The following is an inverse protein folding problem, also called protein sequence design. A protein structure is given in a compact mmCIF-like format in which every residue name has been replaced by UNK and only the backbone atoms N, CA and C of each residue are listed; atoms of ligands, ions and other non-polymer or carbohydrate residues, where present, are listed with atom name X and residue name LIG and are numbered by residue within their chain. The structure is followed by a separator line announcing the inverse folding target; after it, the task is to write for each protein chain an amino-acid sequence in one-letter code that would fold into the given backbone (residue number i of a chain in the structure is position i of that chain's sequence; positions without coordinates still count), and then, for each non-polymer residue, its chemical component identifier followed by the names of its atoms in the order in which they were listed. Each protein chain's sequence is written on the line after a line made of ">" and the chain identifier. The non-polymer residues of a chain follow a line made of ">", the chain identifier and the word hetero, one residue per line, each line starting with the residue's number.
data_IF_270292328784
#
_entry.id   IF_270292328784
#
_cell.length_a   1.000
_cell.length_b   1.000
_cell.length_c   1.000
_cell.angle_alpha   90.00
_cell.angle_beta   90.00
_cell.angle_gamma   90.00
#
_symmetry.space_group_name_H-M   'P 1'
#
loop_
_entity.id
_entity.type
_entity.pdbx_description
1 polymer ?
#
# COMPACT_ATOMS: atom_id res chain seq x y z
N UNK A 1 14.44 -0.02 -24.05
CA UNK A 1 15.44 0.97 -23.21
C UNK A 1 14.61 0.79 -21.73
N UNK A 2 15.61 0.51 -20.60
CA UNK A 2 15.51 -0.21 -19.26
C UNK A 2 14.98 1.89 -18.75
N UNK A 3 14.21 1.35 -17.40
CA UNK A 3 13.44 2.78 -17.18
C UNK A 3 14.22 2.60 -15.79
N UNK A 4 13.94 4.33 -15.47
CA UNK A 4 14.83 4.57 -13.87
C UNK A 4 13.54 3.07 -12.94
N UNK A 5 14.08 2.86 -11.67
CA UNK A 5 13.33 2.11 -10.93
C UNK A 5 13.47 3.04 -9.70
N UNK A 6 12.36 3.07 -9.36
CA UNK A 6 12.01 3.90 -8.12
C UNK A 6 11.38 3.45 -6.94
N UNK A 7 11.79 3.77 -5.36
CA UNK A 7 11.24 3.44 -4.61
C UNK A 7 11.18 4.41 -3.34
N UNK A 8 9.99 4.72 -3.28
CA UNK A 8 9.28 6.17 -2.71
C UNK A 8 8.57 5.40 -1.35
N UNK A 9 9.28 5.66 0.27
CA UNK A 9 8.80 5.11 0.99
C UNK A 9 8.67 6.55 1.86
N UNK A 10 7.82 5.92 3.05
CA UNK A 10 7.16 6.87 3.59
C UNK A 10 7.21 6.07 5.12
N UNK A 11 8.33 6.42 6.42
CA UNK A 11 8.15 6.19 7.53
C UNK A 11 7.42 6.14 8.48
N UNK A 12 6.93 5.14 8.76
CA UNK A 12 5.32 4.27 10.03
C UNK A 12 6.00 4.60 11.36
N UNK A 13 4.98 4.92 12.32
CA UNK A 13 5.17 4.35 13.27
C UNK A 13 4.93 2.68 14.26
N UNK A 14 5.44 2.40 14.60
CA UNK A 14 5.47 1.09 15.65
C UNK A 14 4.67 1.09 16.01
N UNK A 15 3.40 0.08 15.62
CA UNK A 15 2.59 -0.69 16.51
C UNK A 15 2.99 -1.85 17.21
N UNK A 16 2.55 -1.80 18.81
CA UNK A 16 2.56 -3.26 19.27
C UNK A 16 1.99 -4.29 18.61
N UNK A 17 2.68 -5.33 19.13
CA UNK A 17 1.99 -6.46 18.12
C UNK A 17 0.69 -7.02 18.55
N UNK A 18 -0.16 -6.53 19.38
CA UNK A 18 -1.64 -6.99 19.77
C UNK A 18 -2.45 -6.11 18.58
N UNK A 19 -1.89 -4.89 18.08
CA UNK A 19 -2.04 -3.95 17.41
C UNK A 19 -2.04 -3.56 15.45
N UNK A 20 -0.94 -4.57 15.72
CA UNK A 20 -0.35 -4.72 14.12
C UNK A 20 -0.89 -4.97 12.99
N UNK A 21 -2.33 -6.34 13.41
CA UNK A 21 -2.96 -6.95 12.24
C UNK A 21 -4.11 -5.76 11.68
N UNK A 22 -4.45 -5.12 12.83
CA UNK A 22 -5.37 -3.48 12.76
C UNK A 22 -4.81 -2.52 11.96
N UNK A 23 -3.70 -2.40 12.49
CA UNK A 23 -3.03 -1.68 11.25
C UNK A 23 -2.67 -1.67 10.14
N UNK A 24 -1.75 -3.06 9.48
CA UNK A 24 -2.00 -3.81 8.82
C UNK A 24 -3.48 -3.61 7.60
N UNK A 25 -3.87 -4.12 8.17
CA UNK A 25 -5.51 -3.86 7.25
C UNK A 25 -5.89 -2.52 6.85
N UNK A 26 -5.44 -1.50 7.67
CA UNK A 26 -5.95 -0.50 7.55
C UNK A 26 -4.98 0.54 6.60
N UNK A 27 -3.60 0.06 6.69
CA UNK A 27 -2.76 0.64 5.55
C UNK A 27 -3.11 0.21 3.93
N UNK A 28 -3.03 -1.71 4.47
CA UNK A 28 -3.71 -2.35 3.07
C UNK A 28 -4.92 -1.60 2.13
N UNK A 29 -5.94 -1.14 3.33
CA UNK A 29 -6.98 -0.36 2.75
C UNK A 29 -6.88 1.04 2.05
N UNK A 30 -5.54 1.67 2.84
CA UNK A 30 -5.26 2.67 2.44
C UNK A 30 -4.61 3.12 1.01
N UNK A 31 -3.79 1.99 0.62
CA UNK A 31 -3.25 2.02 0.00
C UNK A 31 -3.63 1.85 -1.33
N UNK A 32 -4.54 0.34 -1.36
CA UNK A 32 -5.88 0.08 -2.23
C UNK A 32 -6.46 1.74 -2.40
N UNK A 33 -7.06 2.51 -1.51
CA UNK A 33 -7.29 3.38 -2.01
C UNK A 33 -7.15 4.51 -2.68
N UNK A 34 -5.56 4.39 -2.72
CA UNK A 34 -4.92 5.29 -3.30
C UNK A 34 -4.14 5.01 -4.14
N UNK A 35 -3.42 3.94 -4.72
CA UNK A 35 -3.16 3.18 -6.04
C UNK A 35 -3.33 1.90 -5.93
N UNK A 36 -4.28 2.19 -5.33
CA UNK A 36 -5.19 0.13 -5.88
C UNK A 36 -5.80 0.36 -7.19
N UNK A 37 -5.27 -0.79 -8.08
CA UNK A 37 -5.65 -0.91 -9.89
C UNK A 37 -7.36 -0.15 -10.19
N UNK A 38 -8.15 -0.20 -9.60
CA UNK A 38 -9.42 0.34 -9.18
C UNK A 38 -9.17 2.16 -8.96
N UNK A 39 -8.12 2.34 -8.53
CA UNK A 39 -8.46 4.14 -7.91
C UNK A 39 -7.83 4.96 -9.16
N UNK A 40 -8.48 6.32 -9.09
CA UNK A 40 -8.31 6.99 -10.18
C UNK A 40 -6.69 7.53 -10.30
N UNK A 41 -6.18 7.66 -9.29
CA UNK A 41 -4.64 8.03 -9.10
C UNK A 41 -3.84 6.61 -10.22
N UNK A 42 -3.94 5.52 -9.99
CA UNK A 42 -3.86 4.40 -10.77
C UNK A 42 -4.21 4.59 -11.91
N UNK A 43 -5.01 4.53 -12.61
CA UNK A 43 -5.85 4.67 -13.74
C UNK A 43 -5.08 5.90 -14.59
N UNK A 44 -4.86 7.24 -13.53
CA UNK A 44 -4.40 8.31 -14.49
C UNK A 44 -3.11 8.32 -14.54
N UNK A 45 -1.78 7.40 -13.58
CA UNK A 45 -0.43 7.08 -14.27
C UNK A 45 -0.12 6.10 -15.18
N UNK A 46 -1.13 5.53 -14.94
CA UNK A 46 -1.13 4.40 -16.48
C UNK A 46 -1.32 4.71 -17.50
N UNK A 47 -2.54 6.01 -17.57
CA UNK A 47 -2.72 6.37 -19.19
C UNK A 47 -1.58 7.77 -19.41
N UNK A 48 -1.25 8.30 -18.06
CA UNK A 48 0.19 8.81 -18.65
C UNK A 48 1.33 8.30 -19.05
N UNK A 49 1.55 6.72 -18.90
CA UNK A 49 2.85 6.08 -19.53
C UNK A 49 4.05 6.65 -18.07
N UNK A 50 3.28 7.27 -16.86
CA UNK A 50 3.73 7.41 -15.73
C UNK A 50 4.96 6.16 -15.08
N UNK A 51 4.05 4.90 -14.47
CA UNK A 51 4.03 3.78 -14.47
C UNK A 51 3.25 2.70 -15.42
N UNK A 52 3.99 1.58 -15.32
CA UNK A 52 3.58 0.48 -15.50
C UNK A 52 3.16 -0.73 -15.04
N UNK A 53 2.81 -2.03 -14.91
CA UNK A 53 2.25 -3.12 -14.45
C UNK A 53 3.23 -3.35 -13.48
N UNK A 54 4.58 -2.96 -13.53
CA UNK A 54 5.39 -3.62 -12.35
C UNK A 54 5.29 -2.81 -10.70
N UNK A 55 4.31 -1.45 -11.03
CA UNK A 55 4.11 -0.43 -9.51
C UNK A 55 3.28 -1.33 -8.73
N UNK A 56 4.54 -1.10 -7.56
CA UNK A 56 3.69 -1.92 -6.69
C UNK A 56 3.58 -1.39 -5.44
N UNK A 57 2.99 -1.54 -4.63
CA UNK A 57 2.70 -0.76 -2.90
C UNK A 57 2.95 -2.12 -2.08
N UNK A 58 3.31 -1.53 -0.89
CA UNK A 58 3.85 -2.46 0.01
C UNK A 58 3.83 -1.36 1.84
N UNK A 59 3.55 -2.60 2.47
CA UNK A 59 3.16 -2.26 3.95
C UNK A 59 4.36 -3.09 4.91
N UNK A 60 5.93 -2.57 4.35
CA UNK A 60 6.77 -3.51 5.29
C UNK A 60 7.02 -3.06 6.67
N UNK A 61 6.97 -3.97 7.27
CA UNK A 61 7.14 -4.01 8.41
C UNK A 61 7.71 -5.12 9.15
N UNK A 62 8.41 -5.53 10.30
CA UNK A 62 9.09 -6.12 11.26
C UNK A 62 9.28 -5.84 12.73
N UNK A 63 10.27 -6.18 13.31
CA UNK A 63 10.83 -6.22 14.77
C UNK A 63 11.34 -4.79 15.05
N UNK A 64 10.57 -3.54 15.07
CA UNK A 64 11.25 -2.15 15.42
C UNK A 64 11.30 -1.52 14.28
N UNK A 65 10.49 -1.75 13.37
CA UNK A 65 10.93 -0.68 11.80
C UNK A 65 9.14 -0.80 11.08
N UNK A 66 9.00 0.30 10.23
CA UNK A 66 7.85 0.04 9.82
C UNK A 66 7.59 0.95 8.71
N UNK A 67 7.25 0.59 7.80
CA UNK A 67 7.06 2.04 6.00
C UNK A 67 6.46 1.64 5.02
N UNK A 68 5.78 2.57 4.98
CA UNK A 68 4.95 2.61 3.73
C UNK A 68 5.52 2.16 1.91
N UNK A 69 5.91 1.69 1.10
CA UNK A 69 6.84 1.82 -0.11
C UNK A 69 5.35 1.80 -1.17
N UNK A 70 5.90 2.51 -2.20
CA UNK A 70 5.62 2.66 -3.30
C UNK A 70 7.06 2.24 -4.70
N UNK A 71 6.83 1.49 -4.97
CA UNK A 71 8.08 0.72 -6.29
C UNK A 71 7.79 0.83 -7.59
N UNK A 72 8.13 0.61 -8.09
CA UNK A 72 8.29 0.29 -9.28
C UNK A 72 9.64 1.15 -10.88
N UNK A 73 9.04 0.68 -12.04
CA UNK A 73 9.39 1.58 -13.16
C UNK A 73 8.73 2.63 -13.76
N UNK A 74 9.76 3.90 -13.93
CA UNK A 74 9.18 5.22 -14.31
C UNK A 74 10.43 5.72 -15.33
N UNK A 75 9.30 6.00 -16.19
CA UNK A 75 10.53 7.29 -16.56
C UNK A 75 10.79 9.31 -16.29
N UNK A 76 9.56 9.19 -15.42
CA UNK A 76 9.59 10.38 -14.49
C UNK A 76 9.18 10.07 -12.92
N UNK A 77 10.46 9.24 -11.83
CA UNK A 77 9.71 9.34 -10.39
C UNK A 77 9.27 10.31 -9.68
N UNK A 78 10.03 10.97 -9.98
CA UNK A 78 9.45 12.69 -9.22
C UNK A 78 8.13 13.01 -9.28
N UNK A 79 7.54 12.68 -10.47
CA UNK A 79 6.23 13.32 -10.91
C UNK A 79 5.31 11.67 -10.12
N UNK A 80 5.70 10.72 -10.36
CA UNK A 80 5.31 9.87 -9.98
C UNK A 80 4.90 10.06 -8.08
N UNK A 81 5.77 10.06 -8.06
CA UNK A 81 6.00 10.80 -5.97
C UNK A 81 5.36 11.69 -6.03
N UNK A 82 5.33 13.07 -6.84
CA UNK A 82 4.05 14.58 -6.15
C UNK A 82 2.75 13.80 -6.83
N UNK A 83 2.37 13.23 -7.58
CA UNK A 83 1.16 12.71 -7.76
C UNK A 83 0.76 12.14 -6.53
N UNK A 84 1.12 10.76 -5.76
CA UNK A 84 0.89 10.07 -4.87
C UNK A 84 0.79 11.34 -3.72
N UNK A 85 1.69 12.11 -3.64
CA UNK A 85 1.56 13.04 -3.05
C UNK A 85 0.48 13.90 -2.73
N UNK A 86 -0.03 14.56 -4.40
CA UNK A 86 -1.35 15.30 -4.43
C UNK A 86 -2.38 14.55 -3.88
N UNK A 87 -2.40 13.25 -4.20
CA UNK A 87 -3.46 12.52 -3.58
C UNK A 87 -3.86 12.11 -2.22
N UNK A 88 -2.57 11.83 -1.75
CA UNK A 88 -3.15 12.01 -0.13
C UNK A 88 -3.26 13.30 0.63
N UNK A 89 -2.98 14.36 -0.16
CA UNK A 89 -3.35 15.85 0.31
C UNK A 89 -4.89 16.01 -0.34
N UNK A 90 -5.38 15.67 -1.02
CA UNK A 90 -6.58 15.80 -1.59
C UNK A 90 -7.73 14.51 -0.82
N UNK A 91 -7.33 13.51 -0.21
CA UNK A 91 -7.87 12.33 0.97
C UNK A 91 -7.73 13.30 1.83
N UNK A 92 -6.69 13.85 2.40
CA UNK A 92 -7.06 14.22 3.63
C UNK A 92 -7.91 15.73 3.94
N UNK A 93 -8.20 16.41 2.62
CA UNK A 93 -9.01 17.56 2.53
C UNK A 93 -10.36 17.19 2.03
N UNK A 94 -10.55 16.56 1.47
CA UNK A 94 -12.46 16.15 0.75
C UNK A 94 -12.78 14.77 1.09
N UNK A 95 -11.51 13.63 2.46
CA UNK A 95 -12.10 12.84 2.85
C UNK A 95 -12.25 11.62 1.55
N UNK A 96 -12.74 10.59 2.36
CA UNK A 96 -12.79 9.01 1.51
C UNK A 96 -14.43 9.21 0.52
N UNK A 97 -14.09 8.89 -0.74
CA UNK A 97 -15.30 8.18 -0.77
C UNK A 97 -16.19 7.20 -0.67
N UNK A 98 -17.26 7.45 -0.37
CA UNK A 98 -17.73 5.60 0.23
C UNK A 98 -18.54 5.18 -0.94
N UNK A 99 -17.91 5.05 -2.11
CA UNK A 99 -18.08 3.81 -3.31
C UNK A 99 -16.93 3.22 -3.07
N UNK A 100 -15.91 4.34 -3.40
CA UNK A 100 -14.59 3.88 -3.48
C UNK A 100 -13.97 2.65 -2.10
N UNK A 101 -14.66 3.37 -1.17
CA UNK A 101 -14.18 2.59 0.21
C UNK A 101 -14.74 1.28 0.48
N UNK A 102 -15.88 1.39 -0.13
CA UNK A 102 -16.76 0.23 0.17
C UNK A 102 -15.99 -0.71 -1.34
N UNK A 103 -15.49 -0.62 -2.38
CA UNK A 103 -15.32 -1.19 -3.98
C UNK A 103 -14.06 -1.77 -2.81
N UNK A 104 -12.93 -1.34 -2.69
CA UNK A 104 -11.18 -1.75 -2.17
C UNK A 104 -11.70 -2.06 -0.95
N UNK A 105 -12.55 -1.74 0.10
CA UNK A 105 -12.92 -2.89 1.02
C UNK A 105 -13.41 -4.05 0.71
N UNK A 106 -14.30 -4.50 -0.85
CA UNK A 106 -14.55 -5.63 -1.30
C UNK A 106 -13.60 -6.40 -1.59
N UNK A 107 -12.50 -5.75 -2.61
CA UNK A 107 -11.45 -6.46 -2.68
C UNK A 107 -10.68 -6.88 -2.29
N UNK A 108 -9.91 -5.95 -0.78
CA UNK A 108 -9.61 -6.98 0.23
C UNK A 108 -9.62 -8.12 0.86
N UNK A 109 -11.20 -7.82 1.31
CA UNK A 109 -12.05 -9.22 2.02
C UNK A 109 -12.21 -10.50 0.57
N UNK A 110 -11.90 -10.18 -0.92
CA UNK A 110 -12.30 -10.96 -1.32
C UNK A 110 -11.04 -11.84 -1.54
N UNK A 111 -9.67 -10.91 -1.65
CA UNK A 111 -8.12 -11.42 -1.56
C UNK A 111 -8.27 -12.80 -0.58
N UNK A 112 -8.87 -11.61 0.53
CA UNK A 112 -8.14 -12.70 2.30
C UNK A 112 -9.15 -13.94 1.80
N UNK A 113 -10.51 -14.21 1.51
CA UNK A 113 -11.41 -15.41 0.82
C UNK A 113 -10.37 -16.39 0.05
N UNK A 114 -10.02 -15.48 -1.07
CA UNK A 114 -9.45 -16.44 -1.66
C UNK A 114 -8.15 -17.13 -1.27
N UNK A 115 -7.46 -17.01 -0.43
CA UNK A 115 -6.72 -17.45 0.43
C UNK A 115 -7.31 -18.76 0.95
N UNK A 116 -8.28 -19.42 1.46
CA UNK A 116 -8.72 -20.46 1.95
C UNK A 116 -8.92 -21.61 0.94
N UNK A 117 -8.67 -21.07 -0.98
CA UNK A 117 -9.09 -22.33 -1.59
C UNK A 117 -7.38 -22.71 -2.03
N UNK A 118 -6.33 -22.56 -1.09
CA UNK A 118 -5.13 -22.73 -1.03
C UNK A 118 -4.77 -23.36 -0.13
N UNK A 119 -4.27 -24.71 -0.07
CA UNK A 119 -3.65 -25.28 1.26
C UNK A 119 -2.61 -24.49 1.71
N UNK A 120 -1.53 -24.06 0.24
CA UNK A 120 -0.14 -23.38 0.78
C UNK A 120 -0.24 -22.45 1.54
N UNK A 121 -1.64 -21.27 1.31
CA UNK A 121 -1.68 -20.17 1.52
C UNK A 121 -2.62 -20.33 3.23
N UNK A 122 -3.27 -21.21 3.64
CA UNK A 122 -3.70 -21.91 4.49
C UNK A 122 -2.69 -22.35 5.64
N UNK A 123 -1.79 -23.23 5.61
CA UNK A 123 -0.78 -23.22 5.85
C UNK A 123 0.72 -22.06 6.59
N UNK A 124 0.52 -21.17 5.66
CA UNK A 124 1.54 -19.67 5.73
C UNK A 124 0.43 -19.26 6.91
N UNK A 125 -0.75 -18.49 6.65
CA UNK A 125 -1.32 -18.30 7.80
C UNK A 125 -1.28 -18.63 9.28
N UNK A 126 -2.01 -20.08 9.33
CA UNK A 126 -1.54 -20.70 10.74
C UNK A 126 -0.20 -20.16 11.33
N UNK A 127 0.84 -20.19 10.26
CA UNK A 127 2.55 -20.10 11.01
C UNK A 127 2.23 -18.42 11.50
N UNK A 128 1.62 -18.01 10.69
CA UNK A 128 1.44 -15.97 10.92
C UNK A 128 0.50 -16.40 12.24
N UNK A 129 -0.29 -16.90 12.30
CA UNK A 129 -1.15 -16.74 13.50
C UNK A 129 -0.45 -17.46 14.37
N UNK A 130 0.17 -18.53 14.59
CA UNK A 130 1.08 -19.12 15.94
C UNK A 130 2.18 -17.83 16.23
N UNK A 131 2.70 -17.18 15.61
CA UNK A 131 3.84 -16.05 16.04
C UNK A 131 2.97 -14.94 16.02
N UNK A 132 1.97 -14.47 15.87
CA UNK A 132 1.11 -13.28 16.28
C UNK A 132 0.38 -13.44 17.39
N UNK A 133 -0.22 -14.69 17.43
CA UNK A 133 -1.27 -14.58 18.48
C UNK A 133 -2.74 -14.09 18.27
N UNK A 134 -2.94 -14.16 16.45
CA UNK A 134 -3.68 -14.10 16.17
C UNK A 134 -4.68 -15.17 15.74
N UNK A 135 -5.54 -15.13 15.68
CA UNK A 135 -6.92 -16.07 14.74
C UNK A 135 -6.89 -15.92 13.90
N UNK A 136 -6.61 -17.53 12.87
CA UNK A 136 -6.95 -17.65 11.50
C UNK A 136 -8.39 -16.16 10.47
N UNK A 137 -9.04 -16.36 11.63
CA UNK A 137 -10.63 -15.39 11.36
C UNK A 137 -10.75 -13.91 11.35
N UNK A 138 -9.34 -13.42 12.05
CA UNK A 138 -9.48 -12.63 12.96
C UNK A 138 -8.89 -11.08 11.69
N UNK A 139 -8.45 -11.54 10.70
CA UNK A 139 -8.11 -10.27 9.14
C UNK A 139 -9.62 -10.36 9.05
N UNK A 140 -10.51 -11.16 9.00
CA UNK A 140 -11.80 -11.04 8.00
C UNK A 140 -12.76 -10.31 9.33
N UNK A 141 -13.02 -10.83 10.02
CA UNK A 141 -13.86 -9.82 11.56
C UNK A 141 -13.24 -8.19 11.22
N UNK A 142 -12.00 -8.12 11.34
CA UNK A 142 -11.27 -6.97 11.53
C UNK A 142 -11.67 -6.13 10.01
N UNK A 143 -11.37 -6.66 8.65
CA UNK A 143 -12.18 -5.55 7.85
C UNK A 143 -13.51 -5.66 7.68
N UNK A 144 -14.12 -6.57 8.02
CA UNK A 144 -15.78 -6.22 8.27
C UNK A 144 -15.70 -4.74 9.03
N UNK A 145 -15.00 -4.98 10.00
CA UNK A 145 -15.12 -3.65 11.44
C UNK A 145 -14.69 -2.66 10.83
N UNK A 146 -13.82 -2.42 9.58
CA UNK A 146 -13.05 -0.88 9.13
C UNK A 146 -14.11 -0.04 8.81
N UNK A 147 -13.97 1.44 9.14
CA UNK A 147 -14.58 2.16 8.96
C UNK A 147 -13.88 3.39 8.07
N UNK A 148 -14.29 4.29 7.24
CA UNK A 148 -13.74 5.36 6.31
C UNK A 148 -12.74 5.79 8.00
N UNK A 149 -13.08 6.67 9.25
CA UNK A 149 -13.11 7.44 10.11
C UNK A 149 -11.55 6.48 10.37
N UNK A 150 -11.74 5.15 10.42
CA UNK A 150 -10.59 4.08 11.04
C UNK A 150 -9.32 4.30 10.20
N UNK A 151 -9.15 5.13 8.96
CA UNK A 151 -8.44 4.86 7.61
C UNK A 151 -8.02 6.19 7.85
N UNK A 152 -9.15 7.28 7.74
CA UNK A 152 -8.31 8.51 7.50
C UNK A 152 -7.64 9.32 8.81
N UNK A 153 -7.49 8.32 10.34
CA UNK A 153 -6.70 8.45 11.02
C UNK A 153 -5.67 7.81 10.87
N UNK A 154 -5.48 6.96 10.29
CA UNK A 154 -3.82 6.10 9.68
C UNK A 154 -3.48 7.19 9.07
N UNK A 155 -4.02 7.64 7.67
CA UNK A 155 -4.08 8.64 6.91
C UNK A 155 -2.62 10.11 7.31
N UNK A 156 -3.31 10.34 8.98
CA UNK A 156 -2.38 10.61 9.50
C UNK A 156 -0.62 10.91 9.85
N UNK A 157 -0.80 9.48 9.49
CA UNK A 157 0.72 9.04 9.97
C UNK A 157 1.37 9.10 8.31
N UNK A 158 0.97 9.43 7.40
CA UNK A 158 2.26 9.34 6.30
C UNK A 158 2.56 11.25 6.35
N UNK A 159 3.63 11.26 6.93
CA UNK A 159 4.33 12.59 7.25
C UNK A 159 4.93 13.09 5.33
N UNK A 160 5.15 13.60 4.94
CA UNK A 160 5.70 14.21 4.03
C UNK A 160 7.44 14.48 4.28
N UNK A 161 7.80 14.93 4.78
CA UNK A 161 8.86 15.40 5.99
C UNK A 161 9.38 13.84 6.20
N UNK A 162 8.92 12.97 6.34
CA UNK A 162 9.47 11.46 6.89
C UNK A 162 9.24 10.61 5.52
N UNK A 163 9.35 11.03 4.49
CA UNK A 163 9.44 10.44 3.12
C UNK A 163 10.61 10.33 2.46
N UNK A 164 10.81 9.12 1.36
CA UNK A 164 12.51 9.33 0.92
C UNK A 164 11.63 8.74 -0.37
N UNK A 165 12.57 9.45 -1.34
CA UNK A 165 12.47 9.09 -3.01
C UNK A 165 13.87 8.66 -3.13
N UNK A 166 13.89 6.76 -3.73
CA UNK A 166 15.10 6.30 -4.06
C UNK A 166 15.27 6.18 -5.62
N UNK A 167 16.07 6.38 -6.26
CA UNK A 167 16.07 6.74 -7.94
C UNK A 167 16.88 5.73 -8.43
N UNK A 168 17.06 4.64 -9.12
CA UNK A 168 18.08 3.72 -9.51
C UNK A 168 18.35 4.03 -11.29
N UNK A 169 18.71 4.87 -11.50
CA UNK A 169 18.49 5.56 -13.22
C UNK A 169 19.71 4.31 -14.03
N UNK A 170 19.07 3.13 -15.35
CA UNK A 170 19.69 2.82 -15.65
C UNK A 170 21.05 3.74 -16.41
N UNK A 171 22.20 2.71 -16.14
CA UNK A 171 23.50 3.68 -17.44
C UNK A 171 23.37 3.71 -18.26
N UNK A 172 23.93 5.40 -18.68
CA UNK A 172 23.75 5.66 -20.34
C UNK A 172 25.24 4.82 -20.54
N UNK A 173 25.06 4.21 -21.88
CA UNK A 173 25.88 3.64 -22.62
C UNK A 173 26.49 4.78 -23.41
N UNK A 174 27.75 5.08 -22.97
CA UNK A 174 28.82 6.01 -23.56
C UNK A 174 29.30 4.97 -24.44
N UNK A 175 28.84 5.05 -25.44
CA UNK A 175 29.79 4.40 -27.08
C UNK A 175 31.45 5.25 -26.72
N UNK A 176 32.24 4.24 -26.58
CA UNK A 176 34.02 4.54 -26.40
C UNK A 176 33.95 4.75 -27.88
#
# INVERSE_FOLDING_TARGET
>A
VALPIFCYGFKQKITSPQRSLKTKLCVSLLLELICGEASPLYARLIRQGLINDEFETEYFTGHGYAAVIFEGESRDPERVAEEIRAELRRIKEDGIDKKQFSAAKCSLYGEAIRRFDSVNDIGTQLVECAITGNGLFDELKLLKALTPDSIMKRLGSFDENASVLSVIKPRSNTEE
#
